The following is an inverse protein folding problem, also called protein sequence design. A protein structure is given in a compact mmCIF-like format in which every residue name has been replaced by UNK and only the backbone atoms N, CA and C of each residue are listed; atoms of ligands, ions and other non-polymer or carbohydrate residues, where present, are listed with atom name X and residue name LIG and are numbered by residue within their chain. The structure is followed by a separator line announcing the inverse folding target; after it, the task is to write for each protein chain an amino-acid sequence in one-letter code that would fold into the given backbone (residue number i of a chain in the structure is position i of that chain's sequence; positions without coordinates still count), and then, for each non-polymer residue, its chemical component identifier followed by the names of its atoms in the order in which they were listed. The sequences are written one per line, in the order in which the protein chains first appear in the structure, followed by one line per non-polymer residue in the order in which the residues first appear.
data_IF_547494773893
#
_entry.id   IF_547494773893
#
_cell.length_a   1.000
_cell.length_b   1.000
_cell.length_c   1.000
_cell.angle_alpha   90.00
_cell.angle_beta   90.00
_cell.angle_gamma   90.00
#
_symmetry.space_group_name_H-M   'P 1'
#
loop_
_entity.id
_entity.type
_entity.pdbx_description
1 polymer ?
#
# COMPACT_ATOMS: atom_id res chain seq x y z
N UNK A 1 8.07 -10.59 1.72
CA UNK A 1 8.83 -9.67 2.16
C UNK A 1 8.43 -8.51 2.86
N UNK A 2 8.20 -8.03 4.09
CA UNK A 2 8.16 -6.56 4.81
C UNK A 2 9.17 -5.70 5.02
N UNK A 3 8.87 -4.63 4.54
CA UNK A 3 10.29 -3.80 4.63
C UNK A 3 10.50 -3.26 6.15
N UNK A 4 10.70 -2.01 6.27
CA UNK A 4 10.14 -1.23 7.70
C UNK A 4 9.84 0.09 7.24
N UNK A 5 9.11 0.39 7.48
CA UNK A 5 8.50 1.89 7.86
C UNK A 5 8.02 2.28 5.80
N UNK A 6 8.44 3.19 5.74
CA UNK A 6 7.92 3.54 4.27
C UNK A 6 8.70 3.03 3.24
N UNK A 7 8.11 3.84 1.84
CA UNK A 7 9.28 3.52 0.62
C UNK A 7 10.74 3.76 0.39
N UNK A 8 10.66 5.13 1.49
CA UNK A 8 11.98 6.01 1.42
C UNK A 8 13.04 5.99 2.83
N UNK A 9 12.86 4.98 3.56
CA UNK A 9 13.02 4.99 4.71
C UNK A 9 14.64 4.45 4.39
N UNK A 10 15.49 5.01 5.32
CA UNK A 10 17.10 5.36 5.17
C UNK A 10 17.44 3.60 5.97
N UNK A 11 18.24 2.53 4.94
CA UNK A 11 18.73 1.57 5.48
C UNK A 11 20.37 2.21 5.48
N UNK A 12 20.71 2.91 5.92
CA UNK A 12 22.04 3.45 5.33
C UNK A 12 22.61 5.11 5.34
N UNK A 13 23.18 5.59 5.24
CA UNK A 13 23.81 7.09 4.49
C UNK A 13 23.63 7.25 2.95
N UNK A 14 23.25 6.01 2.19
CA UNK A 14 23.06 6.42 0.83
C UNK A 14 21.95 5.30 0.63
N UNK A 15 21.81 4.37 1.01
CA UNK A 15 20.51 3.57 0.66
C UNK A 15 19.08 3.44 1.42
N UNK A 16 18.41 3.61 0.41
CA UNK A 16 16.87 3.37 1.20
C UNK A 16 16.63 1.95 1.16
N UNK A 17 14.93 1.24 1.25
CA UNK A 17 14.35 0.52 1.68
C UNK A 17 13.83 0.13 0.04
N UNK A 18 13.90 0.98 -0.85
CA UNK A 18 13.69 1.03 -2.21
C UNK A 18 14.83 0.49 -2.92
N UNK A 19 15.65 0.79 -2.43
CA UNK A 19 17.44 0.06 -2.69
C UNK A 19 17.02 -1.50 -2.86
N UNK A 20 17.21 -2.12 -1.60
CA UNK A 20 16.70 -2.98 -1.41
C UNK A 20 15.84 -3.94 -2.08
N UNK A 21 14.42 -3.44 -2.48
CA UNK A 21 13.61 -4.13 -3.67
C UNK A 21 13.97 -3.88 -4.96
N UNK A 22 14.70 -3.02 -5.43
CA UNK A 22 15.51 -3.05 -6.23
C UNK A 22 16.04 -4.06 -6.74
N UNK A 23 17.42 -4.12 -5.53
CA UNK A 23 18.03 -5.43 -5.79
C UNK A 23 17.48 -6.40 -6.15
N UNK A 24 16.26 -6.86 -5.35
CA UNK A 24 15.61 -7.97 -5.47
C UNK A 24 14.79 -8.17 -7.13
N UNK A 25 14.59 -7.33 -7.61
CA UNK A 25 13.66 -6.79 -8.30
C UNK A 25 12.41 -7.41 -8.14
N UNK A 26 11.84 -7.30 -7.29
CA UNK A 26 10.33 -7.87 -7.03
C UNK A 26 9.67 -6.79 -6.71
N UNK A 27 7.95 -7.17 -7.66
CA UNK A 27 6.70 -6.43 -7.68
C UNK A 27 6.68 -5.54 -6.24
N UNK A 28 6.00 -4.91 -6.01
CA UNK A 28 5.35 -3.78 -4.77
C UNK A 28 4.05 -4.11 -4.40
N UNK A 29 3.32 -4.05 -3.36
CA UNK A 29 2.31 -4.02 -2.55
C UNK A 29 2.34 -2.89 -1.66
N UNK A 30 1.46 -2.34 -1.99
CA UNK A 30 0.99 -0.75 -1.44
C UNK A 30 0.13 -0.88 -0.14
N UNK A 31 0.33 -1.05 0.97
CA UNK A 31 -0.51 -0.74 2.06
C UNK A 31 -0.79 0.63 2.30
N UNK A 32 -2.17 1.11 2.12
CA UNK A 32 -2.97 3.08 2.26
C UNK A 32 -3.60 2.71 3.65
N UNK A 33 -2.95 3.39 4.31
CA UNK A 33 -3.95 3.83 5.50
C UNK A 33 -5.27 4.90 5.18
N UNK A 34 -6.29 4.36 5.12
CA UNK A 34 -7.41 5.03 4.90
C UNK A 34 -8.03 6.07 6.06
N UNK A 35 -7.10 7.39 6.19
CA UNK A 35 -7.40 8.50 6.83
C UNK A 35 -6.58 9.60 5.93
N UNK A 36 -7.02 10.44 6.64
CA UNK A 36 -6.59 12.42 6.11
C UNK A 36 -5.03 12.29 5.26
N UNK A 37 -5.15 12.57 4.21
CA UNK A 37 -3.57 13.00 3.26
C UNK A 37 -3.60 11.37 2.69
N UNK A 38 -4.28 10.75 3.00
CA UNK A 38 -3.98 8.97 2.03
C UNK A 38 -3.71 9.09 0.27
N UNK A 39 -4.36 10.00 0.03
CA UNK A 39 -4.84 10.04 -1.62
C UNK A 39 -3.21 10.62 -1.80
N UNK A 40 -2.54 11.56 -0.91
CA UNK A 40 -1.34 12.24 -1.55
C UNK A 40 -0.31 11.43 -1.07
N UNK A 41 -0.31 10.48 -0.03
CA UNK A 41 0.81 9.69 0.32
C UNK A 41 0.89 8.94 -0.92
N UNK A 42 -0.26 7.86 -1.03
CA UNK A 42 -0.54 6.67 -2.32
C UNK A 42 -0.07 7.52 -3.11
N UNK A 43 -0.09 8.46 -3.87
CA UNK A 43 0.10 8.73 -5.53
C UNK A 43 1.85 8.98 -5.01
N UNK A 44 2.14 10.25 -4.11
CA UNK A 44 3.76 9.79 -4.08
C UNK A 44 4.39 8.47 -4.04
N UNK A 45 3.98 7.84 -3.32
CA UNK A 45 4.48 6.35 -2.93
C UNK A 45 4.32 5.80 -4.66
N UNK A 46 3.10 5.93 -4.94
CA UNK A 46 3.15 4.95 -6.26
C UNK A 46 4.05 5.63 -7.52
N UNK A 47 4.13 7.02 -7.10
CA UNK A 47 4.99 7.81 -8.38
C UNK A 47 6.31 7.31 -8.34
N UNK A 48 7.01 7.22 -6.94
CA UNK A 48 8.25 6.35 -6.33
C UNK A 48 8.65 5.59 -6.87
N UNK A 49 7.66 4.14 -6.68
CA UNK A 49 7.84 3.31 -6.92
C UNK A 49 7.94 2.86 -8.31
N UNK A 50 7.07 3.63 -9.65
CA UNK A 50 7.36 3.37 -10.73
C UNK A 50 9.13 4.33 -11.27
N UNK A 51 8.99 5.32 -10.59
CA UNK A 51 10.14 6.16 -11.09
C UNK A 51 11.42 5.51 -10.74
N UNK A 52 11.93 4.24 -10.04
CA UNK A 52 12.53 3.38 -9.19
C UNK A 52 12.75 1.92 -9.87
N UNK A 53 12.05 2.16 -10.96
CA UNK A 53 11.59 1.24 -12.15
C UNK A 53 11.27 -0.23 -11.48
N UNK A 54 10.36 -0.19 -10.56
CA UNK A 54 9.57 -1.67 -10.39
C UNK A 54 8.26 -1.26 -10.48
N UNK A 55 7.58 -2.60 -10.36
CA UNK A 55 6.51 -2.81 -10.80
C UNK A 55 4.95 -2.47 -9.21
N UNK A 56 4.04 -1.73 -9.17
CA UNK A 56 3.25 -1.56 -8.14
C UNK A 56 2.51 -2.47 -8.47
N UNK A 57 2.48 -4.00 -8.17
CA UNK A 57 1.52 -5.18 -8.27
C UNK A 57 0.19 -4.86 -7.69
N UNK A 58 -0.37 -4.22 -7.03
CA UNK A 58 -1.32 -4.14 -6.18
C UNK A 58 -1.54 -2.93 -4.66
N UNK A 59 -2.32 -2.43 -4.67
CA UNK A 59 -2.57 -2.13 -2.76
C UNK A 59 -3.57 -2.84 -2.43
N UNK A 60 -3.81 -2.19 -0.88
CA UNK A 60 -4.49 -2.71 0.11
C UNK A 60 -4.88 -1.63 0.60
N UNK A 61 -6.57 -1.00 0.83
CA UNK A 61 -7.17 -0.21 1.91
C UNK A 61 -7.44 -0.81 3.01
N UNK A 62 -6.57 -0.14 3.85
CA UNK A 62 -6.56 -0.81 5.37
C UNK A 62 -7.27 0.65 6.47
N UNK A 63 -7.96 -0.09 7.04
CA UNK A 63 -9.13 1.13 7.88
C UNK A 63 -8.19 1.28 9.15
N UNK A 64 -7.94 2.30 9.92
CA UNK A 64 -7.69 2.26 11.15
C UNK A 64 -8.43 2.52 12.02
N UNK A 65 -8.55 2.10 13.26
CA UNK A 65 -9.71 2.12 13.98
C UNK A 65 -10.39 3.48 14.84
N UNK A 66 -9.88 4.95 13.46
CA UNK A 66 -10.71 6.04 13.43
C UNK A 66 -11.28 6.40 12.56
N UNK A 67 -12.85 6.18 12.31
CA UNK A 67 -13.66 6.20 11.53
C UNK A 67 -13.11 7.31 10.28
N UNK A 68 -12.82 7.31 9.07
CA UNK A 68 -12.40 8.77 7.84
C UNK A 68 -13.92 8.84 7.65
N UNK A 69 -14.02 10.44 7.72
CA UNK A 69 -15.14 10.90 7.12
C UNK A 69 -14.49 10.94 5.16
N UNK A 70 -16.07 10.63 4.31
CA UNK A 70 -15.81 10.45 3.06
C UNK A 70 -14.80 9.25 2.70
N UNK A 71 -15.18 8.24 3.59
CA UNK A 71 -14.13 7.09 3.25
C UNK A 71 -14.55 6.43 1.87
N UNK A 72 -15.88 6.44 1.46
CA UNK A 72 -16.41 5.67 0.38
C UNK A 72 -15.20 6.45 -1.06
N UNK A 73 -15.78 8.13 -0.50
CA UNK A 73 -15.02 8.65 -2.00
C UNK A 73 -13.62 8.93 -1.77
N UNK A 74 -12.89 8.72 -1.07
CA UNK A 74 -11.49 8.48 -0.81
C UNK A 74 -11.14 7.25 -1.47
N UNK A 75 -11.88 6.15 -0.96
CA UNK A 75 -11.52 4.55 -2.22
C UNK A 75 -11.44 4.41 -3.48
N UNK A 76 -12.88 5.29 -3.55
CA UNK A 76 -13.12 5.42 -4.95
C UNK A 76 -12.18 6.25 -5.48
N UNK A 77 -11.48 7.42 -5.00
CA UNK A 77 -10.76 8.58 -5.85
C UNK A 77 -9.44 7.51 -5.98
N UNK A 78 -8.83 6.74 -5.22
CA UNK A 78 -7.55 6.03 -5.28
C UNK A 78 -7.64 4.91 -5.88
N UNK A 79 -8.91 4.00 -6.23
CA UNK A 79 -9.20 3.34 -7.33
C UNK A 79 -8.96 3.64 -8.68
N UNK A 80 -9.53 5.15 -8.84
CA UNK A 80 -9.35 5.89 -10.07
C UNK A 80 -8.02 5.85 -10.28
N UNK A 81 -7.24 6.65 -9.82
CA UNK A 81 -5.54 7.11 -9.74
C UNK A 81 -4.56 6.58 -9.60
N UNK A 82 -4.89 5.00 -8.46
CA UNK A 82 -3.46 4.33 -8.64
C UNK A 82 -3.52 3.35 -9.49
N UNK A 83 -2.21 3.49 -10.29
CA UNK A 83 -1.78 2.30 -11.54
C UNK A 83 -1.84 0.87 -11.16
N UNK A 84 -2.80 0.49 -10.21
CA UNK A 84 -2.73 -0.79 -9.73
C UNK A 84 -3.97 -1.29 -9.04
N UNK A 85 -4.12 -2.57 -9.12
CA UNK A 85 -5.65 -3.45 -8.39
C UNK A 85 -5.23 -3.01 -7.27
N UNK A 86 -6.91 -2.98 -6.62
CA UNK A 86 -7.02 -2.71 -5.37
C UNK A 86 -7.09 -4.56 -4.79
N UNK A 87 -6.85 -4.88 -4.07
CA UNK A 87 -6.72 -6.09 -3.89
C UNK A 87 -7.16 -6.28 -2.36
N UNK A 88 -7.46 -5.47 -2.07
CA UNK A 88 -8.68 -5.81 -0.60
C UNK A 88 -9.12 -4.18 0.38
N UNK A 89 -10.11 -4.16 1.03
CA UNK A 89 -10.17 -3.17 1.71
C UNK A 89 -10.42 -4.17 3.30
N UNK A 90 -9.40 -3.80 4.18
CA UNK A 90 -9.42 -4.86 5.44
C UNK A 90 -9.92 -3.78 6.65
N UNK A 91 -11.26 -4.23 7.00
CA UNK A 91 -11.47 -3.18 7.84
C UNK A 91 -10.97 -3.09 9.48
N UNK A 92 -10.67 -2.41 10.48
CA UNK A 92 -10.17 -2.35 11.51
C UNK A 92 -10.55 -3.93 12.75
N UNK A 93 -9.82 -4.44 12.84
CA UNK A 93 -10.48 -6.08 13.31
C UNK A 93 -9.90 -6.20 14.87
N UNK A 94 -10.54 -6.10 15.87
CA UNK A 94 -10.87 -6.22 17.51
C UNK A 94 -11.00 -7.12 18.07
N UNK A 95 -10.31 -7.99 18.58
CA UNK A 95 -8.83 -8.27 18.39
C UNK A 95 -7.59 -8.97 17.00
N UNK A 96 -6.90 -8.29 16.66
CA UNK A 96 -6.18 -8.59 15.77
C UNK A 96 -6.18 -10.00 15.60
N UNK A 97 -6.24 -10.30 14.01
CA UNK A 97 -6.11 -11.46 13.80
C UNK A 97 -5.86 -11.84 12.52
N UNK A 98 -4.47 -12.11 12.36
CA UNK A 98 -4.28 -12.72 10.66
C UNK A 98 -5.42 -13.17 9.54
N UNK A 99 -5.70 -14.02 10.21
CA UNK A 99 -6.68 -15.26 10.10
C UNK A 99 -7.90 -14.13 8.94
N UNK A 100 -8.09 -13.18 9.80
CA UNK A 100 -9.62 -12.51 9.36
C UNK A 100 -9.37 -11.60 8.57
N UNK A 101 -7.95 -10.69 9.00
CA UNK A 101 -7.49 -9.66 7.34
C UNK A 101 -7.20 -10.45 6.22
N UNK A 102 -7.24 -11.55 5.92
CA UNK A 102 -6.76 -12.23 4.45
C UNK A 102 -8.18 -12.49 3.95
N UNK A 103 -9.27 -12.44 4.53
CA UNK A 103 -10.45 -13.20 4.36
C UNK A 103 -10.57 -11.73 3.23
N UNK A 104 -10.35 -10.51 3.62
CA UNK A 104 -10.29 -8.98 2.66
C UNK A 104 -9.77 -9.17 1.49
N UNK A 105 -8.54 -10.27 1.12
CA UNK A 105 -7.97 -9.69 0.17
C UNK A 105 -8.55 -10.80 -0.84
N UNK A 106 -8.12 -10.16 -2.44
CA UNK A 106 -8.53 -11.32 -3.38
C UNK A 106 -6.89 -11.04 -4.14
N UNK A 107 -6.41 -12.33 -3.79
CA UNK A 107 -5.03 -12.54 -4.82
C UNK A 107 -4.89 -12.90 -6.50
N UNK A 108 -6.55 -12.74 -6.91
CA UNK A 108 -6.56 -13.61 -7.87
C UNK A 108 -6.01 -12.26 -9.22
N UNK A 109 -5.89 -11.51 -8.41
CA UNK A 109 -5.43 -10.09 -9.60
C UNK A 109 -3.70 -10.06 -9.62
N UNK A 110 -2.90 -10.55 -8.74
CA UNK A 110 -1.27 -10.89 -8.69
C UNK A 110 -0.88 -11.87 -9.64
N UNK A 111 -0.23 -11.38 -10.53
CA UNK A 111 0.87 -12.30 -11.65
C UNK A 111 2.00 -13.12 -10.98
#
# INVERSE_FOLDING_TARGET
IEGAGGWRVPLGPRETLADLAISLQVPVIMVVGMRLGCINHALLTAEAIRRDGLELAGWVANQPGEPMACHAENLQTLRHLLPAPLLGEVPHITPFAPVSAASFLDLSALK
#
